data_IF_955945953543
#
_entry.id   IF_955945953543
#
_cell.length_a   1.000
_cell.length_b   1.000
_cell.length_c   1.000
_cell.angle_alpha   90.00
_cell.angle_beta   90.00
_cell.angle_gamma   90.00
#
_symmetry.space_group_name_H-M   'P 1'
#
loop_
_entity.id
_entity.type
_entity.pdbx_description
1 polymer ?
#
# COMPACT_ATOMS: atom_id res chain seq x y z
N UNK A 1 -13.70 9.12 37.09
CA UNK A 1 -14.58 8.15 36.60
C UNK A 1 -14.26 7.96 35.34
N UNK A 2 -14.36 6.32 35.12
CA UNK A 2 -14.08 5.68 33.79
C UNK A 2 -14.83 5.84 32.75
N UNK A 3 -14.72 5.96 31.67
CA UNK A 3 -15.39 6.08 30.74
C UNK A 3 -15.10 4.56 30.22
N UNK A 4 -16.36 4.10 30.23
CA UNK A 4 -16.67 2.33 29.19
C UNK A 4 -16.46 2.59 27.78
N UNK A 5 -14.98 1.95 27.55
CA UNK A 5 -15.02 1.99 26.42
C UNK A 5 -15.58 1.50 25.52
N UNK A 6 -16.34 2.06 24.49
CA UNK A 6 -17.46 1.08 23.66
C UNK A 6 -16.66 0.06 22.65
N UNK A 7 -17.26 -0.70 22.50
CA UNK A 7 -17.01 -2.27 21.90
C UNK A 7 -16.51 -1.66 20.59
N UNK A 8 -15.35 -2.38 20.37
CA UNK A 8 -14.65 -1.80 18.83
C UNK A 8 -15.40 -2.05 17.44
N UNK A 9 -16.90 -3.09 17.42
CA UNK A 9 -17.70 -2.82 16.41
C UNK A 9 -18.53 -2.41 16.59
N UNK A 10 -18.77 -1.16 17.43
CA UNK A 10 -19.69 0.10 17.13
C UNK A 10 -18.87 1.03 16.73
N UNK A 11 -17.67 1.35 16.86
CA UNK A 11 -16.72 2.15 16.42
C UNK A 11 -16.33 2.30 15.35
N UNK A 12 -16.66 0.37 14.68
CA UNK A 12 -15.92 0.63 12.84
C UNK A 12 -17.05 0.64 11.86
N UNK A 13 -18.57 1.01 12.48
CA UNK A 13 -19.72 1.07 12.00
C UNK A 13 -19.89 2.74 11.55
N UNK A 14 -19.84 3.32 12.88
CA UNK A 14 -19.63 4.97 12.59
C UNK A 14 -18.92 5.59 11.30
N UNK A 15 -17.41 4.51 11.49
CA UNK A 15 -16.31 5.25 10.47
C UNK A 15 -16.32 5.00 9.21
N UNK A 16 -17.23 3.78 8.90
CA UNK A 16 -18.35 3.52 7.36
C UNK A 16 -18.81 5.09 7.17
N UNK A 17 -19.63 5.30 7.58
CA UNK A 17 -20.27 6.78 7.64
C UNK A 17 -19.66 7.91 7.13
N UNK A 18 -18.41 8.02 7.44
CA UNK A 18 -16.77 8.87 7.10
C UNK A 18 -16.37 9.18 6.05
N UNK A 19 -16.31 9.94 5.07
CA UNK A 19 -15.07 10.14 4.13
C UNK A 19 -14.08 9.82 4.76
N UNK A 20 -13.41 9.00 4.18
CA UNK A 20 -11.80 8.42 4.72
C UNK A 20 -10.69 9.01 3.45
N UNK A 21 -9.84 9.58 3.81
CA UNK A 21 -8.53 10.01 2.83
C UNK A 21 -7.51 8.50 3.22
N UNK A 22 -6.78 7.95 2.41
CA UNK A 22 -6.22 7.02 2.54
C UNK A 22 -4.71 7.31 1.50
N UNK A 23 -3.86 7.70 2.15
CA UNK A 23 -2.64 8.30 1.98
C UNK A 23 -1.68 7.22 0.99
N UNK A 24 -1.14 7.09 0.09
CA UNK A 24 -0.04 5.76 -0.14
C UNK A 24 0.78 5.30 0.86
N UNK A 25 1.04 5.77 2.05
CA UNK A 25 1.68 5.39 2.87
C UNK A 25 0.71 4.18 3.87
N UNK A 26 -0.38 4.55 3.55
CA UNK A 26 -1.76 3.16 4.17
C UNK A 26 -2.07 3.67 5.54
N UNK A 27 -1.57 5.15 6.20
CA UNK A 27 -2.42 5.86 6.29
C UNK A 27 -3.98 6.08 6.56
N UNK A 28 -4.60 6.47 7.24
CA UNK A 28 -5.99 6.76 7.12
C UNK A 28 -6.45 8.23 8.16
N UNK A 29 -7.48 8.94 7.60
CA UNK A 29 -7.88 9.69 8.16
C UNK A 29 -10.00 9.77 7.92
N UNK A 30 -10.72 10.11 8.85
CA UNK A 30 -11.66 10.49 8.77
C UNK A 30 -12.00 11.90 8.61
N UNK A 31 -12.84 12.61 7.57
CA UNK A 31 -13.48 13.39 7.78
C UNK A 31 -14.90 13.72 8.97
N UNK A 32 -14.75 14.83 9.51
CA UNK A 32 -16.09 15.03 10.19
C UNK A 32 -15.49 16.08 11.34
N UNK A 33 -16.72 15.87 12.24
CA UNK A 33 -16.72 16.52 13.59
C UNK A 33 -15.73 16.13 14.64
N UNK A 34 -15.95 14.49 14.31
CA UNK A 34 -15.27 13.54 15.42
C UNK A 34 -13.85 12.95 14.42
N UNK A 35 -13.36 13.52 13.36
CA UNK A 35 -12.21 13.22 12.47
C UNK A 35 -10.76 12.65 13.47
N UNK A 36 -10.69 11.08 13.21
CA UNK A 36 -9.21 11.14 13.79
C UNK A 36 -8.53 10.92 12.66
N UNK A 37 -7.02 10.87 12.88
CA UNK A 37 -6.08 10.47 12.21
C UNK A 37 -5.41 9.27 12.85
N UNK A 38 -5.29 8.03 11.98
CA UNK A 38 -4.54 6.73 12.20
C UNK A 38 -3.87 6.32 11.41
N UNK A 39 -2.19 6.42 12.00
CA UNK A 39 -0.76 5.83 11.30
C UNK A 39 -0.82 5.09 10.41
N UNK A 40 -1.64 3.51 10.34
CA UNK A 40 -1.94 2.79 9.50
C UNK A 40 -2.98 1.93 10.15
N UNK A 41 -3.41 1.43 8.91
CA UNK A 41 -4.13 0.73 8.88
C UNK A 41 -3.83 -0.97 9.55
N UNK A 42 -4.77 -0.98 10.32
CA UNK A 42 -4.08 -2.56 11.23
C UNK A 42 -4.59 -3.85 9.94
N UNK A 43 -3.29 -5.08 10.20
CA UNK A 43 -3.18 -6.42 9.41
C UNK A 43 -2.53 -5.41 7.76
N UNK A 44 -2.22 -4.48 7.28
CA UNK A 44 -1.41 -3.93 6.00
C UNK A 44 -0.05 -4.37 5.97
N UNK A 45 0.14 -5.15 4.91
CA UNK A 45 1.25 -5.47 4.68
C UNK A 45 2.27 -4.12 4.69
N UNK A 46 3.72 -4.16 5.44
CA UNK A 46 4.70 -3.04 5.27
C UNK A 46 4.70 -2.43 4.23
N UNK A 47 5.05 -3.09 2.87
CA UNK A 47 5.74 -2.60 2.08
C UNK A 47 4.28 -2.51 0.83
N UNK A 48 3.22 -2.01 1.43
CA UNK A 48 1.39 -2.07 0.63
C UNK A 48 1.41 -0.47 0.58
N UNK A 49 1.54 -0.05 -1.05
CA UNK A 49 1.39 1.22 -0.93
C UNK A 49 -0.40 1.28 -1.37
N UNK A 50 -1.14 2.35 -0.73
CA UNK A 50 -2.79 2.37 -1.39
C UNK A 50 -2.88 3.37 -2.38
N UNK A 51 -3.17 2.60 -3.93
CA UNK A 51 -3.72 2.79 -4.76
C UNK A 51 -4.68 3.61 -5.00
N UNK A 52 -5.89 3.58 -3.63
CA UNK A 52 -7.19 4.15 -4.01
C UNK A 52 -7.96 2.95 -3.35
N UNK A 53 -9.40 3.94 -2.73
CA UNK A 53 -9.98 3.32 -2.23
C UNK A 53 -11.70 3.40 -3.27
N UNK A 54 -12.33 1.89 -2.95
CA UNK A 54 -13.56 1.70 -3.86
C UNK A 54 -14.79 2.71 -3.01
N UNK A 55 -16.05 2.76 -3.63
CA UNK A 55 -17.64 2.77 -2.63
C UNK A 55 -18.11 1.72 -1.88
N UNK A 56 -17.48 0.80 -2.04
CA UNK A 56 -18.00 -0.72 -1.07
C UNK A 56 -16.90 -0.89 0.23
N UNK A 57 -16.09 0.10 0.65
CA UNK A 57 -15.24 -0.17 1.98
C UNK A 57 -14.13 -1.18 1.72
N UNK A 58 -13.22 -1.42 0.08
CA UNK A 58 -12.29 -1.82 -0.34
C UNK A 58 -11.15 -0.99 -0.56
N UNK A 59 -9.85 -1.51 -0.36
CA UNK A 59 -8.86 -0.75 -0.71
C UNK A 59 -8.01 -1.10 -1.50
N UNK A 60 -7.64 -0.68 -2.76
CA UNK A 60 -6.69 -1.27 -3.70
C UNK A 60 -5.32 -1.07 -3.16
N UNK A 61 -4.72 -2.10 -3.37
CA UNK A 61 -3.41 -2.41 -2.45
C UNK A 61 -2.52 -2.38 -3.77
N UNK A 62 -0.91 -1.97 -3.89
CA UNK A 62 0.18 -2.35 -4.18
C UNK A 62 0.84 -3.03 -3.03
N UNK A 63 1.64 -4.17 -3.32
CA UNK A 63 1.98 -4.74 -2.73
C UNK A 63 3.71 -5.02 -3.45
N UNK A 64 5.06 -4.24 -3.51
CA UNK A 64 5.97 -4.51 -3.78
C UNK A 64 6.75 -5.19 -3.35
N UNK A 65 7.58 -6.45 -3.68
CA UNK A 65 8.53 -6.86 -3.17
C UNK A 65 9.99 -6.76 -4.33
N UNK A 66 10.90 -7.16 -3.48
CA UNK A 66 12.74 -6.92 -3.32
C UNK A 66 12.52 -7.59 -5.16
N UNK A 67 13.96 -6.08 -5.11
CA UNK A 67 14.47 -5.84 -6.85
C UNK A 67 14.82 -7.12 -6.81
N UNK A 68 14.68 -7.52 -8.18
CA UNK A 68 15.24 -8.49 -9.24
C UNK A 68 16.06 -7.82 -9.66
N UNK A 69 16.88 -8.10 -9.79
CA UNK A 69 18.58 -7.69 -10.72
C UNK A 69 18.93 -8.48 -11.86
N UNK A 70 18.67 -7.84 -12.71
CA UNK A 70 19.66 -8.66 -13.69
C UNK A 70 21.23 -7.95 -13.70
N UNK A 71 22.36 -8.87 -13.57
CA UNK A 71 23.30 -8.27 -12.75
C UNK A 71 24.25 -7.87 -14.00
N UNK A 72 24.47 -6.27 -13.90
CA UNK A 72 25.04 -5.53 -15.20
C UNK A 72 26.48 -5.80 -15.29
N UNK A 73 27.19 -5.64 -16.88
CA UNK A 73 28.71 -5.40 -16.29
C UNK A 73 29.28 -3.80 -15.79
N UNK A 74 27.81 -3.03 -15.82
CA UNK A 74 28.85 -1.66 -14.99
C UNK A 74 28.70 -2.15 -13.64
N UNK A 75 27.77 -3.07 -13.00
CA UNK A 75 27.84 -2.97 -11.21
C UNK A 75 29.08 -3.62 -11.41
N UNK A 76 30.47 -4.13 -12.55
CA UNK A 76 31.45 -4.43 -11.84
C UNK A 76 32.41 -3.51 -11.66
N UNK A 77 31.65 -2.01 -12.30
CA UNK A 77 32.87 -0.58 -12.29
C UNK A 77 32.63 0.16 -11.54
N UNK A 78 31.27 0.11 -10.56
CA UNK A 78 30.55 0.27 -9.70
C UNK A 78 30.74 0.36 -8.13
N UNK A 79 32.17 -0.39 -8.00
CA UNK A 79 32.31 -0.26 -6.84
C UNK A 79 33.31 1.26 -5.90
N UNK A 80 33.44 1.67 -6.41
CA UNK A 80 34.09 3.40 -5.79
C UNK A 80 33.85 4.18 -5.72
N UNK A 81 32.11 4.27 -6.67
CA UNK A 81 31.17 5.98 -6.59
C UNK A 81 30.24 5.77 -6.31
N UNK A 82 29.50 6.56 -5.08
CA UNK A 82 28.25 6.45 -4.53
C UNK A 82 26.64 6.80 -5.71
N UNK A 83 27.41 6.61 -6.75
CA UNK A 83 26.27 7.26 -8.08
C UNK A 83 24.93 7.09 -8.31
N UNK A 84 23.91 6.31 -7.20
CA UNK A 84 22.84 5.41 -7.68
C UNK A 84 21.55 6.10 -6.55
N UNK A 85 21.31 7.49 -7.08
CA UNK A 85 19.97 7.65 -6.47
C UNK A 85 18.90 7.63 -7.34
N UNK A 86 18.98 7.78 -8.39
CA UNK A 86 17.91 7.26 -9.30
C UNK A 86 17.14 5.39 -9.63
N UNK A 87 16.22 5.89 -9.55
CA UNK A 87 15.55 4.60 -10.46
C UNK A 87 15.74 3.64 -11.72
N UNK A 88 16.63 2.27 -11.42
CA UNK A 88 17.06 2.00 -12.54
C UNK A 88 16.15 1.21 -13.43
N UNK A 89 16.66 1.55 -14.59
CA UNK A 89 15.79 0.48 -15.64
C UNK A 89 16.22 -1.07 -15.74
N UNK A 90 18.00 -1.01 -15.09
CA UNK A 90 17.86 -2.13 -15.12
C UNK A 90 17.43 -3.72 -13.81
N UNK A 91 17.05 -2.65 -12.88
CA UNK A 91 15.82 -3.17 -11.85
C UNK A 91 14.20 -3.35 -12.10
N UNK A 92 14.06 -4.36 -11.77
CA UNK A 92 12.42 -4.86 -11.95
C UNK A 92 11.95 -5.22 -10.41
N UNK A 93 11.00 -4.40 -9.96
CA UNK A 93 10.27 -5.10 -8.66
C UNK A 93 9.05 -6.12 -8.87
N UNK A 94 9.03 -7.06 -8.14
CA UNK A 94 7.77 -7.31 -7.79
C UNK A 94 6.50 -6.96 -7.49
N UNK A 95 5.39 -6.49 -8.31
CA UNK A 95 4.29 -5.67 -7.38
C UNK A 95 3.04 -6.98 -7.59
N UNK A 96 2.13 -7.41 -6.31
CA UNK A 96 1.19 -7.66 -5.92
C UNK A 96 -0.50 -7.10 -5.80
N UNK A 97 -1.20 -7.44 -6.18
CA UNK A 97 -2.67 -6.59 -6.18
C UNK A 97 -3.63 -7.30 -5.47
N UNK A 98 -3.32 -6.40 -4.57
CA UNK A 98 -5.21 -6.70 -3.67
C UNK A 98 -6.15 -6.13 -3.21
N UNK A 99 -7.34 -6.78 -3.02
CA UNK A 99 -7.98 -5.83 -2.23
C UNK A 99 -7.88 -6.00 -0.55
N UNK A 100 -8.33 -5.05 0.18
CA UNK A 100 -8.34 -5.30 1.23
C UNK A 100 -9.36 -4.59 1.95
N UNK A 101 -10.51 -5.18 2.56
CA UNK A 101 -11.38 -4.48 3.49
C UNK A 101 -11.44 -4.26 4.89
N UNK A 102 -10.75 -2.91 5.75
CA UNK A 102 -10.36 -2.84 7.08
C UNK A 102 -11.39 -2.96 7.66
N UNK A 103 -12.45 -3.14 7.74
CA UNK A 103 -13.69 -3.49 8.25
C UNK A 103 -14.23 -4.89 8.76
N UNK A 104 -14.03 -5.81 7.94
CA UNK A 104 -14.06 -7.18 7.41
C UNK A 104 -12.24 -7.85 7.62
N UNK A 105 -11.34 -7.12 7.73
CA UNK A 105 -10.19 -7.79 7.77
C UNK A 105 -9.98 -8.53 6.55
N UNK A 106 -10.89 -8.54 5.49
CA UNK A 106 -10.94 -9.82 4.19
C UNK A 106 -9.83 -8.89 3.14
N UNK A 107 -9.12 -10.02 2.71
CA UNK A 107 -8.20 -9.60 1.62
C UNK A 107 -8.32 -10.63 0.49
N UNK A 108 -8.41 -10.32 -0.84
CA UNK A 108 -8.96 -10.63 -2.41
C UNK A 108 -8.07 -10.62 -2.61
N UNK A 109 -6.78 -11.24 -3.39
CA UNK A 109 -5.30 -10.95 -4.46
C UNK A 109 -5.93 -11.18 -5.53
N UNK A 110 -5.19 -10.37 -6.49
CA UNK A 110 -6.02 -10.27 -8.42
C UNK A 110 -4.84 -10.85 -9.00
N UNK A 111 -4.86 -11.87 -9.00
CA UNK A 111 -3.51 -12.54 -9.43
C UNK A 111 -3.86 -12.34 -11.21
N UNK A 112 -4.66 -11.56 -12.04
CA UNK A 112 -4.58 -11.01 -13.33
C UNK A 112 -4.23 -10.17 -13.66
N UNK A 113 -4.06 -8.96 -12.37
CA UNK A 113 -3.12 -7.80 -12.13
C UNK A 113 -1.69 -8.06 -12.28
N UNK A 114 -1.57 -9.05 -11.32
CA UNK A 114 -0.02 -9.92 -11.14
C UNK A 114 0.42 -10.94 -12.17
N UNK A 115 -0.28 -11.16 -13.07
CA UNK A 115 0.05 -11.35 -14.59
C UNK A 115 0.46 -10.53 -15.34
N UNK A 116 -0.34 -9.53 -15.56
CA UNK A 116 -0.36 -8.67 -16.82
C UNK A 116 1.36 -7.68 -16.29
N UNK A 117 0.93 -6.85 -14.78
CA UNK A 117 2.09 -6.03 -14.67
C UNK A 117 3.25 -6.55 -13.48
N UNK A 118 3.32 -7.79 -12.68
CA UNK A 118 3.70 -8.24 -12.06
C UNK A 118 5.03 -7.99 -11.74
N UNK A 119 6.16 -7.96 -12.97
CA UNK A 119 7.16 -7.73 -12.92
C UNK A 119 7.42 -6.61 -14.14
N UNK A 120 7.71 -5.20 -13.07
CA UNK A 120 8.05 -3.76 -13.73
C UNK A 120 9.28 -3.28 -13.50
N UNK A 121 9.84 -2.69 -14.45
CA UNK A 121 11.18 -1.68 -14.04
C UNK A 121 11.18 -0.94 -13.01
N UNK A 122 11.97 -0.65 -12.13
CA UNK A 122 11.93 0.59 -11.07
C UNK A 122 11.70 1.84 -11.73
N UNK A 123 12.04 2.41 -12.63
CA UNK A 123 11.06 3.60 -13.50
C UNK A 123 9.50 3.21 -13.58
N UNK A 124 8.98 2.05 -13.68
CA UNK A 124 7.44 2.43 -14.25
C UNK A 124 6.78 3.06 -13.14
N UNK A 125 6.34 4.05 -13.88
CA UNK A 125 5.24 4.78 -12.86
C UNK A 125 3.59 4.72 -13.41
N UNK A 126 2.99 4.42 -12.68
CA UNK A 126 1.58 4.13 -13.03
C UNK A 126 0.90 5.68 -12.92
N UNK A 127 0.36 6.23 -14.34
CA UNK A 127 0.20 7.87 -14.93
C UNK A 127 -0.91 7.91 -13.50
#
# INVERSE_FOLDING_TARGET
MARRGAPAHECSLELRLLPWIVPPDGSFCTIGERGAFYRRIPGLPQNATCLGAASNDWLALDCTYDALRRTHLSDKFCVDRQWFLRPRRDVRHRHTYLLYNPFSGETVPLPELDSIVGDVAETFEIP
#
